data_IF_316539190340
#
_entry.id   IF_316539190340
#
_cell.length_a   1.000
_cell.length_b   1.000
_cell.length_c   1.000
_cell.angle_alpha   90.00
_cell.angle_beta   90.00
_cell.angle_gamma   90.00
#
_symmetry.space_group_name_H-M   'P 1'
#
loop_
_entity.id
_entity.type
_entity.pdbx_description
1 polymer ?
#
# COMPACT_ATOMS: atom_id res chain seq x y z
N UNK A 1 -6.75 4.82 -26.02
CA UNK A 1 -7.88 2.80 -26.02
C UNK A 1 -7.19 2.80 -24.77
N UNK A 2 -7.91 3.15 -23.73
CA UNK A 2 -7.80 2.63 -22.08
C UNK A 2 -8.55 1.23 -22.24
N UNK A 3 -8.12 0.05 -22.03
CA UNK A 3 -9.12 -0.67 -21.84
C UNK A 3 -9.10 -0.87 -20.20
N UNK A 4 -10.44 -0.87 -19.67
CA UNK A 4 -10.50 -1.04 -18.11
C UNK A 4 -9.57 -2.30 -17.53
N UNK A 5 -9.47 -2.53 -16.66
CA UNK A 5 -8.78 -3.81 -16.08
C UNK A 5 -8.49 -3.81 -14.20
N UNK A 6 -9.51 -3.95 -13.91
CA UNK A 6 -9.62 -4.43 -13.11
C UNK A 6 -8.77 -6.14 -13.42
N UNK A 7 -7.56 -6.37 -12.60
CA UNK A 7 -6.95 -7.55 -13.58
C UNK A 7 -7.18 -9.04 -12.71
N UNK A 8 -8.41 -9.27 -13.16
CA UNK A 8 -9.12 -10.34 -12.66
C UNK A 8 -8.28 -10.95 -13.96
N UNK A 9 -7.74 -12.58 -13.47
CA UNK A 9 -7.43 -14.00 -14.17
C UNK A 9 -8.13 -14.26 -15.41
N UNK A 10 -7.87 -14.06 -16.80
CA UNK A 10 -8.75 -14.21 -17.25
C UNK A 10 -9.96 -15.06 -17.03
N UNK A 11 -11.20 -14.56 -17.31
CA UNK A 11 -12.60 -15.52 -16.92
C UNK A 11 -13.01 -16.23 -18.20
N UNK A 12 -12.32 -17.72 -18.03
CA UNK A 12 -13.01 -18.98 -18.29
C UNK A 12 -14.53 -18.33 -19.64
N UNK A 13 -14.32 -19.04 -20.86
CA UNK A 13 -15.23 -18.32 -21.75
C UNK A 13 -16.49 -19.26 -21.51
N UNK A 14 -17.58 -18.52 -21.21
CA UNK A 14 -18.87 -18.89 -20.72
C UNK A 14 -19.27 -20.10 -21.84
N UNK A 15 -19.50 -21.30 -20.84
CA UNK A 15 -20.50 -22.41 -21.16
C UNK A 15 -21.72 -22.32 -20.02
N UNK A 16 -22.69 -22.55 -20.62
CA UNK A 16 -24.03 -22.88 -19.95
C UNK A 16 -24.23 -22.80 -18.30
N UNK A 17 -25.15 -21.64 -17.85
CA UNK A 17 -25.01 -21.85 -16.60
C UNK A 17 -26.68 -23.01 -16.08
N UNK A 18 -25.82 -23.68 -15.50
CA UNK A 18 -26.70 -24.82 -15.07
C UNK A 18 -26.99 -24.64 -13.22
N UNK A 19 -27.93 -24.52 -12.30
CA UNK A 19 -27.96 -24.30 -11.01
C UNK A 19 -27.67 -25.49 -10.32
N UNK A 20 -26.17 -25.08 -9.54
CA UNK A 20 -25.42 -26.46 -8.94
C UNK A 20 -24.29 -25.56 -8.39
N UNK A 21 -24.08 -25.76 -7.36
CA UNK A 21 -22.36 -25.18 -6.52
C UNK A 21 -21.44 -24.35 -7.38
N UNK A 22 -20.92 -23.33 -7.69
CA UNK A 22 -19.89 -23.01 -8.30
C UNK A 22 -19.01 -23.96 -8.21
N UNK A 23 -18.00 -24.65 -8.84
CA UNK A 23 -16.88 -25.54 -8.45
C UNK A 23 -15.86 -24.82 -8.17
N UNK A 24 -15.12 -25.12 -6.99
CA UNK A 24 -14.63 -24.57 -5.97
C UNK A 24 -13.05 -24.43 -7.30
N UNK A 25 -12.25 -23.11 -7.26
CA UNK A 25 -11.30 -22.85 -8.12
C UNK A 25 -10.35 -24.25 -7.95
N UNK A 26 -9.79 -24.68 -9.50
CA UNK A 26 -8.92 -26.03 -9.20
C UNK A 26 -7.84 -25.34 -8.06
N UNK A 27 -7.15 -24.13 -8.17
CA UNK A 27 -5.84 -23.42 -7.42
C UNK A 27 -6.05 -23.62 -6.21
N UNK A 28 -7.10 -23.42 -5.79
CA UNK A 28 -7.66 -23.48 -4.03
C UNK A 28 -8.27 -24.10 -3.47
N UNK A 29 -8.69 -25.29 -3.78
CA UNK A 29 -9.21 -26.18 -3.18
C UNK A 29 -10.80 -25.98 -2.56
N UNK A 30 -10.28 -25.29 -1.23
CA UNK A 30 -11.66 -24.44 -0.75
C UNK A 30 -11.69 -23.20 -0.63
N UNK A 31 -12.61 -22.49 -0.86
CA UNK A 31 -13.05 -21.59 -0.60
C UNK A 31 -13.11 -20.64 0.79
N UNK A 32 -13.26 -19.25 1.29
CA UNK A 32 -13.12 -19.28 2.25
C UNK A 32 -14.26 -18.65 2.74
N UNK A 33 -14.54 -19.08 3.99
CA UNK A 33 -16.18 -18.63 4.47
C UNK A 33 -16.40 -17.12 4.79
N UNK A 34 -17.10 -16.41 4.02
CA UNK A 34 -17.10 -15.20 4.80
C UNK A 34 -17.32 -14.74 5.69
N UNK A 35 -18.26 -15.50 6.36
CA UNK A 35 -18.75 -15.41 8.07
C UNK A 35 -17.74 -15.51 8.64
N UNK A 36 -16.40 -16.27 8.94
CA UNK A 36 -15.42 -16.31 9.49
C UNK A 36 -14.26 -15.48 9.16
N UNK A 37 -13.23 -15.33 10.17
CA UNK A 37 -12.26 -14.49 10.45
C UNK A 37 -11.15 -15.44 10.01
N UNK A 38 -11.49 -15.91 8.77
CA UNK A 38 -10.05 -16.58 8.05
C UNK A 38 -9.62 -16.34 6.89
N UNK A 39 -8.11 -16.47 6.77
CA UNK A 39 -7.15 -16.27 5.90
C UNK A 39 -6.45 -17.34 5.55
N UNK A 40 -6.16 -17.46 4.31
CA UNK A 40 -5.27 -18.19 3.50
C UNK A 40 -3.85 -17.33 3.94
N UNK A 41 -3.12 -18.72 3.86
CA UNK A 41 -1.47 -18.18 4.13
C UNK A 41 -0.41 -19.22 3.38
N UNK A 42 0.20 -18.86 2.68
CA UNK A 42 0.93 -19.53 2.09
C UNK A 42 2.17 -19.78 2.24
N UNK A 43 3.02 -21.08 2.64
CA UNK A 43 3.99 -21.42 2.34
C UNK A 43 4.76 -21.43 1.69
N UNK A 44 5.72 -20.50 1.29
CA UNK A 44 6.85 -21.05 0.13
C UNK A 44 8.01 -21.73 0.40
N UNK A 45 8.17 -22.82 -0.54
CA UNK A 45 9.23 -24.07 0.08
C UNK A 45 10.60 -23.88 -0.46
N UNK A 46 11.31 -24.15 0.28
CA UNK A 46 12.65 -23.75 -0.07
C UNK A 46 13.04 -24.51 -1.30
N UNK A 47 14.34 -23.63 -2.13
CA UNK A 47 14.91 -24.65 -3.20
C UNK A 47 15.65 -23.14 -3.55
N UNK A 48 16.41 -23.56 -4.42
CA UNK A 48 17.89 -22.83 -5.08
C UNK A 48 17.40 -21.33 -5.92
N UNK A 49 17.87 -20.27 -6.08
CA UNK A 49 17.31 -19.37 -6.77
C UNK A 49 17.14 -19.31 -7.91
N UNK A 50 17.67 -19.89 -8.97
CA UNK A 50 16.81 -20.15 -10.25
C UNK A 50 16.44 -21.59 -10.41
N UNK A 51 15.85 -22.21 -9.03
CA UNK A 51 14.79 -23.26 -9.19
C UNK A 51 13.28 -22.88 -9.30
N UNK A 52 12.62 -24.12 -9.52
CA UNK A 52 10.86 -23.63 -9.68
C UNK A 52 10.69 -23.18 -8.84
N UNK A 53 9.79 -21.88 -8.91
CA UNK A 53 8.77 -21.67 -7.45
C UNK A 53 7.72 -22.49 -6.99
N UNK A 54 7.83 -22.98 -5.82
CA UNK A 54 6.65 -23.85 -5.33
C UNK A 54 6.22 -23.56 -4.04
N UNK A 55 4.63 -23.21 -4.02
CA UNK A 55 4.26 -22.90 -2.93
C UNK A 55 2.98 -23.76 -2.63
N UNK A 56 2.17 -23.86 -1.23
CA UNK A 56 1.29 -24.26 -1.15
C UNK A 56 -0.02 -23.20 0.13
N UNK A 57 -0.97 -23.64 0.15
CA UNK A 57 -1.53 -22.87 0.89
C UNK A 57 -2.31 -23.34 1.80
N UNK A 58 -2.48 -23.15 3.03
CA UNK A 58 -3.63 -23.27 4.05
C UNK A 58 -4.61 -22.23 4.48
N UNK A 59 -5.62 -22.69 5.18
CA UNK A 59 -6.88 -21.76 5.34
C UNK A 59 -6.42 -22.07 7.30
N UNK A 60 -6.42 -20.71 8.01
CA UNK A 60 -6.18 -19.93 9.46
C UNK A 60 -6.83 -19.55 9.68
N UNK A 61 -7.44 -19.36 10.92
CA UNK A 61 -7.99 -17.89 11.86
C UNK A 61 -7.42 -17.14 12.05
N UNK A 62 -7.45 -16.14 11.75
CA UNK A 62 -6.66 -14.86 12.20
C UNK A 62 -6.76 -14.49 13.90
N UNK A 63 -7.80 -14.78 13.98
CA UNK A 63 -8.27 -14.13 15.79
C UNK A 63 -7.19 -15.33 16.62
N UNK A 64 -6.64 -16.30 16.08
CA UNK A 64 -5.75 -17.22 16.34
C UNK A 64 -4.34 -16.78 16.56
N UNK A 65 -4.47 -15.89 15.48
CA UNK A 65 -2.78 -14.86 16.08
C UNK A 65 -1.58 -15.89 15.29
N UNK A 66 -2.48 -16.13 14.01
CA UNK A 66 -0.73 -17.48 13.17
C UNK A 66 0.71 -16.23 13.11
N UNK A 67 1.47 -16.79 12.90
CA UNK A 67 2.80 -16.11 12.57
C UNK A 67 2.84 -16.15 11.33
N UNK A 68 3.13 -14.94 10.83
CA UNK A 68 3.79 -15.22 8.75
C UNK A 68 4.29 -13.50 8.38
N UNK A 69 4.30 -13.73 7.44
CA UNK A 69 5.04 -12.36 6.66
C UNK A 69 4.28 -11.78 5.83
N UNK A 70 3.62 -10.54 5.75
CA UNK A 70 2.71 -10.10 4.93
C UNK A 70 3.71 -9.65 3.78
N UNK A 71 3.76 -9.94 2.56
CA UNK A 71 4.51 -9.27 1.23
C UNK A 71 3.56 -8.35 0.91
N UNK A 72 4.32 -7.10 0.64
CA UNK A 72 3.86 -5.61 0.31
C UNK A 72 4.60 -5.59 -0.78
N UNK A 73 4.38 -5.38 -2.27
CA UNK A 73 5.47 -4.95 -3.56
C UNK A 73 4.59 -3.95 -4.72
N UNK A 74 4.98 -4.12 -5.82
CA UNK A 74 4.43 -3.22 -7.16
C UNK A 74 3.90 -4.86 -7.94
N UNK A 75 2.88 -4.69 -8.09
CA UNK A 75 2.39 -5.48 -9.06
C UNK A 75 2.87 -5.84 -10.13
N UNK A 76 3.80 -4.65 -10.80
CA UNK A 76 4.02 -4.43 -12.54
C UNK A 76 2.77 -4.93 -13.64
N UNK A 77 3.34 -5.15 -14.38
CA UNK A 77 2.80 -5.61 -15.92
C UNK A 77 1.68 -6.62 -16.26
N UNK A 78 0.04 -6.18 -15.55
CA UNK A 78 -0.57 -7.45 -16.04
C UNK A 78 -0.38 -8.31 -16.84
N UNK A 79 -0.04 -8.25 -18.15
CA UNK A 79 -0.01 -9.03 -19.13
C UNK A 79 1.25 -9.95 -19.13
N UNK A 80 2.66 -9.50 -18.45
CA UNK A 80 4.08 -9.66 -18.26
C UNK A 80 3.77 -11.33 -17.42
N UNK A 81 3.60 -12.32 -17.30
CA UNK A 81 3.07 -13.90 -16.43
C UNK A 81 4.51 -14.81 -16.39
N UNK A 82 4.74 -15.42 -15.01
CA UNK A 82 6.01 -16.48 -15.07
C UNK A 82 4.68 -17.57 -14.38
N UNK A 83 4.94 -18.76 -14.73
CA UNK A 83 4.58 -20.02 -14.06
C UNK A 83 4.87 -20.10 -12.79
N UNK A 84 4.35 -20.36 -11.60
CA UNK A 84 4.95 -21.29 -10.43
C UNK A 84 4.03 -22.61 -10.48
N UNK A 85 4.64 -23.28 -9.33
CA UNK A 85 4.03 -24.56 -9.08
C UNK A 85 3.20 -24.44 -7.54
N UNK A 86 1.42 -24.21 -7.50
CA UNK A 86 0.60 -23.60 -6.55
C UNK A 86 -0.17 -24.32 -6.12
N UNK A 87 0.05 -24.74 -5.00
CA UNK A 87 -0.86 -26.42 -4.75
C UNK A 87 -0.93 -27.39 -5.58
N UNK A 88 0.29 -27.94 -6.02
CA UNK A 88 0.35 -29.14 -6.55
C UNK A 88 0.06 -28.61 -8.39
N UNK A 89 -0.13 -27.49 -8.47
CA UNK A 89 -0.42 -27.40 -9.57
C UNK A 89 0.69 -26.51 -10.48
N UNK A 90 1.03 -27.11 -11.80
CA UNK A 90 2.84 -27.04 -12.07
C UNK A 90 2.77 -25.73 -13.36
N UNK A 91 1.51 -24.49 -13.17
CA UNK A 91 1.51 -23.48 -14.31
C UNK A 91 0.60 -22.49 -13.99
N UNK A 92 0.53 -21.87 -12.73
CA UNK A 92 -0.40 -21.08 -11.78
C UNK A 92 0.36 -19.83 -12.18
N UNK A 93 0.20 -18.63 -13.10
CA UNK A 93 0.40 -17.59 -13.50
C UNK A 93 0.87 -16.31 -12.52
N UNK A 94 1.77 -16.38 -12.21
CA UNK A 94 2.23 -14.99 -11.45
C UNK A 94 2.56 -13.88 -12.21
N UNK A 95 2.09 -12.58 -11.45
CA UNK A 95 3.11 -11.21 -12.10
C UNK A 95 4.86 -11.48 -12.47
N UNK A 96 5.75 -11.07 -13.07
CA UNK A 96 7.19 -11.16 -13.56
C UNK A 96 7.44 -10.17 -11.39
N UNK A 97 7.00 -9.10 -11.59
CA UNK A 97 7.18 -8.63 -9.92
C UNK A 97 7.00 -9.91 -9.24
N UNK A 98 6.04 -10.33 -8.85
CA UNK A 98 5.86 -11.29 -7.51
C UNK A 98 6.43 -12.53 -7.88
N UNK A 99 7.25 -12.85 -9.32
CA UNK A 99 8.03 -13.77 -9.02
C UNK A 99 9.15 -13.83 -8.75
N UNK A 100 9.43 -12.30 -9.39
CA UNK A 100 11.26 -12.02 -8.94
C UNK A 100 11.23 -11.96 -7.49
N UNK A 101 10.15 -11.44 -7.01
CA UNK A 101 10.06 -11.01 -5.48
C UNK A 101 10.31 -12.52 -4.43
N UNK A 102 9.19 -13.47 -4.61
CA UNK A 102 9.51 -14.83 -4.10
C UNK A 102 10.84 -15.71 -4.72
N UNK A 103 11.30 -15.22 -5.68
CA UNK A 103 12.94 -15.95 -6.10
C UNK A 103 14.05 -15.03 -5.13
N UNK A 104 13.68 -13.57 -4.53
CA UNK A 104 14.99 -13.50 -3.67
C UNK A 104 14.80 -13.77 -2.41
N UNK A 105 12.81 -14.14 -1.64
CA UNK A 105 12.61 -14.12 -0.68
C UNK A 105 12.65 -15.25 -0.12
N UNK A 106 12.90 -16.67 -1.05
CA UNK A 106 12.73 -18.06 -0.61
C UNK A 106 14.46 -17.88 -0.27
N UNK A 107 14.07 -18.87 0.96
CA UNK A 107 15.38 -19.50 1.90
C UNK A 107 15.80 -20.32 0.77
N UNK A 108 16.79 -20.97 0.88
CA UNK A 108 17.52 -22.32 0.32
C UNK A 108 17.10 -23.69 1.15
N UNK A 109 16.68 -23.72 2.36
CA UNK A 109 16.31 -25.16 3.18
C UNK A 109 15.53 -24.78 4.03
N UNK A 110 14.40 -23.60 4.41
CA UNK A 110 13.42 -23.62 5.30
C UNK A 110 12.13 -23.01 4.49
N UNK A 111 11.20 -23.95 4.65
CA UNK A 111 9.74 -22.71 4.18
C UNK A 111 9.53 -22.00 4.73
N UNK A 112 8.88 -20.60 4.36
CA UNK A 112 8.82 -18.84 4.60
C UNK A 112 7.26 -19.31 4.58
N UNK A 113 6.43 -19.05 5.75
CA UNK A 113 5.03 -18.39 5.68
C UNK A 113 4.92 -16.87 5.29
N UNK A 114 3.89 -16.64 4.13
CA UNK A 114 3.54 -15.16 3.74
C UNK A 114 2.23 -15.34 3.43
N UNK A 115 1.81 -14.24 3.65
CA UNK A 115 0.68 -13.36 3.42
C UNK A 115 1.16 -12.53 2.16
N UNK A 116 0.28 -12.73 0.80
CA UNK A 116 0.55 -12.18 -0.37
C UNK A 116 -1.01 -12.09 -1.32
N UNK A 117 -1.39 -11.07 -1.33
CA UNK A 117 -2.98 -10.53 -1.86
C UNK A 117 -3.20 -11.32 -3.57
N UNK A 118 -2.09 -11.78 -4.11
CA UNK A 118 -2.49 -11.69 -5.39
C UNK A 118 -2.32 -13.17 -4.86
N UNK A 119 -2.00 -14.09 -4.06
CA UNK A 119 -2.20 -15.69 -4.35
C UNK A 119 -2.90 -15.95 -2.46
N UNK A 120 -2.98 -15.15 -1.58
CA UNK A 120 -4.19 -15.52 -0.58
C UNK A 120 -5.33 -15.45 -1.05
N UNK A 121 -5.65 -14.33 -1.96
CA UNK A 121 -7.57 -14.01 -1.83
C UNK A 121 -7.66 -14.63 -3.66
N UNK A 122 -8.22 -15.35 -3.30
CA UNK A 122 -9.28 -15.66 -4.31
C UNK A 122 -9.42 -14.50 -5.30
N UNK A 123 -8.97 -14.43 -6.41
CA UNK A 123 -9.21 -13.09 -7.08
C UNK A 123 -10.49 -13.10 -7.82
N UNK A 124 -11.10 -14.22 -8.28
CA UNK A 124 -12.44 -14.50 -8.89
C UNK A 124 -13.44 -15.06 -7.78
N UNK A 125 -13.43 -15.16 -7.11
CA UNK A 125 -14.33 -15.10 -6.15
C UNK A 125 -15.23 -14.25 -5.39
N UNK A 126 -16.32 -13.91 -6.12
CA UNK A 126 -17.36 -12.59 -5.94
C UNK A 126 -17.49 -12.36 -4.56
N UNK A 127 -17.31 -13.94 -3.39
CA UNK A 127 -17.65 -13.24 -1.65
C UNK A 127 -16.17 -13.05 -1.70
N UNK A 128 -15.38 -14.04 -1.49
CA UNK A 128 -14.00 -13.79 -1.05
C UNK A 128 -13.61 -12.84 -1.14
N UNK A 129 -13.26 -12.62 -2.20
CA UNK A 129 -12.37 -11.07 -2.77
C UNK A 129 -12.58 -9.71 -1.57
N UNK A 130 -14.22 -9.36 -1.75
CA UNK A 130 -14.75 -8.00 -0.83
C UNK A 130 -14.56 -8.60 0.56
N UNK A 131 -14.87 -9.56 1.26
CA UNK A 131 -14.28 -9.49 2.70
C UNK A 131 -13.30 -10.02 2.93
N UNK A 132 -12.02 -10.45 1.96
CA UNK A 132 -10.46 -10.48 2.42
C UNK A 132 -9.80 -9.30 1.88
N UNK A 133 -10.53 -8.42 1.57
CA UNK A 133 -10.46 -6.91 1.33
C UNK A 133 -10.39 -5.97 2.76
N UNK A 134 -11.34 -6.28 3.28
CA UNK A 134 -12.07 -6.09 4.59
C UNK A 134 -11.29 -6.34 5.63
N UNK A 135 -10.24 -7.41 5.47
CA UNK A 135 -9.88 -8.01 6.82
C UNK A 135 -8.36 -7.45 6.38
N UNK A 136 -8.16 -6.80 5.19
CA UNK A 136 -6.12 -7.03 5.15
C UNK A 136 -5.81 -5.65 6.21
N UNK A 137 -6.56 -4.88 6.51
CA UNK A 137 -6.13 -3.94 7.46
C UNK A 137 -5.27 -4.85 8.97
N UNK A 138 -6.66 -5.83 9.37
CA UNK A 138 -6.31 -6.47 10.17
C UNK A 138 -5.41 -7.79 9.88
N UNK A 139 -4.72 -8.03 8.89
CA UNK A 139 -3.72 -8.82 8.39
C UNK A 139 -2.36 -8.47 8.43
N UNK A 140 -2.63 -7.22 7.98
CA UNK A 140 -0.92 -6.36 8.11
C UNK A 140 -1.36 -6.20 9.52
N UNK A 141 -2.05 -5.86 10.45
CA UNK A 141 -1.81 -5.71 11.55
C UNK A 141 -0.97 -6.63 12.58
N UNK A 142 -1.55 -7.96 12.35
CA UNK A 142 -1.53 -8.93 13.15
C UNK A 142 -0.47 -10.09 12.51
N UNK A 143 0.18 -9.47 11.16
CA UNK A 143 1.73 -10.07 10.46
C UNK A 143 2.58 -9.77 11.85
N UNK A 144 3.74 -10.93 11.64
CA UNK A 144 5.26 -10.81 12.21
C UNK A 144 5.94 -9.16 12.31
N UNK A 145 5.85 -9.23 10.47
CA UNK A 145 6.42 -8.13 9.91
C UNK A 145 5.74 -8.18 8.60
N UNK A 146 6.04 -6.75 7.87
CA UNK A 146 5.55 -6.69 6.38
C UNK A 146 6.67 -6.52 6.22
N UNK A 147 7.24 -7.13 4.63
CA UNK A 147 8.58 -7.11 3.88
C UNK A 147 7.55 -5.97 3.00
N UNK A 148 8.83 -5.05 2.66
CA UNK A 148 8.10 -4.36 1.55
C UNK A 148 9.23 -4.61 0.54
N UNK A 149 9.29 -4.74 -0.70
CA UNK A 149 9.88 -5.56 -1.81
C UNK A 149 9.70 -4.39 -2.80
N UNK A 150 10.92 -3.51 -2.71
CA UNK A 150 11.12 -2.47 -4.06
C UNK A 150 11.84 -3.17 -5.10
N UNK A 151 12.21 -4.21 -5.43
CA UNK A 151 12.62 -4.87 -6.37
C UNK A 151 14.15 -5.16 -6.73
N UNK A 152 14.69 -6.03 -7.49
CA UNK A 152 15.87 -5.95 -7.55
C UNK A 152 17.19 -5.09 -7.45
N UNK A 153 18.44 -5.24 -6.76
CA UNK A 153 19.62 -4.62 -6.09
C UNK A 153 20.29 -3.97 -7.90
N UNK A 154 20.09 -2.76 -8.02
CA UNK A 154 20.88 -2.18 -8.54
C UNK A 154 22.68 -1.22 -7.91
N UNK A 155 23.49 -0.99 -8.90
CA UNK A 155 24.52 -0.21 -7.98
C UNK A 155 23.69 0.74 -7.51
N UNK A 156 23.00 1.80 -7.90
CA UNK A 156 22.52 3.07 -7.42
C UNK A 156 21.55 2.58 -6.49
N UNK A 157 20.85 1.70 -6.10
CA UNK A 157 19.88 1.39 -5.05
C UNK A 157 20.61 0.36 -3.47
N UNK A 158 21.75 -0.03 -4.32
CA UNK A 158 22.94 -0.41 -2.93
C UNK A 158 23.75 0.57 -2.40
N UNK A 159 24.19 2.00 -3.00
CA UNK A 159 24.44 3.14 -2.74
C UNK A 159 23.50 3.64 -1.83
N UNK A 160 22.26 3.77 -2.22
CA UNK A 160 21.21 4.51 -1.22
C UNK A 160 21.13 4.19 -0.24
N UNK A 161 20.88 2.69 -0.29
CA UNK A 161 20.62 1.94 1.10
C UNK A 161 22.26 2.05 1.91
N UNK A 162 23.42 1.68 1.39
CA UNK A 162 24.19 1.62 2.00
C UNK A 162 24.56 2.97 2.53
N UNK A 163 24.15 4.29 1.76
CA UNK A 163 24.08 5.56 2.68
C UNK A 163 22.93 5.72 4.02
N UNK A 164 21.57 5.02 3.64
CA UNK A 164 20.89 5.44 4.36
C UNK A 164 21.12 5.00 5.99
N UNK A 165 21.80 3.50 5.85
CA UNK A 165 22.34 2.93 7.01
C UNK A 165 23.45 3.82 8.09
N UNK A 166 24.03 4.62 7.11
CA UNK A 166 25.36 5.61 7.38
C UNK A 166 24.67 7.10 8.35
N UNK A 167 23.39 7.06 7.61
CA UNK A 167 23.28 8.07 8.02
C UNK A 167 22.15 8.03 9.22
N UNK A 168 21.48 7.12 9.68
CA UNK A 168 20.74 6.45 11.12
C UNK A 168 21.91 6.27 12.04
N UNK A 169 21.41 7.40 13.06
CA UNK A 169 22.06 7.49 14.11
C UNK A 169 22.85 8.84 14.21
N UNK A 170 23.09 9.16 12.98
CA UNK A 170 24.31 10.01 13.15
C UNK A 170 23.91 11.80 13.06
N UNK A 171 24.49 12.55 13.72
CA UNK A 171 24.20 14.01 13.48
C UNK A 171 24.33 14.46 11.77
N UNK A 172 23.68 14.97 11.47
CA UNK A 172 23.11 15.35 10.45
C UNK A 172 23.65 17.39 10.27
N UNK A 173 24.01 17.61 11.14
CA UNK A 173 24.20 19.10 10.86
C UNK A 173 25.63 19.35 10.79
N UNK A 174 26.45 17.88 11.29
CA UNK A 174 27.74 18.31 10.46
C UNK A 174 28.07 18.05 9.22
N UNK A 175 28.97 19.09 8.80
CA UNK A 175 29.00 19.24 7.15
C UNK A 175 29.98 17.85 6.53
N UNK A 176 30.06 17.58 8.11
CA UNK A 176 31.27 16.03 7.26
C UNK A 176 30.44 15.00 7.31
N UNK A 177 29.41 15.37 7.40
CA UNK A 177 28.13 14.12 7.29
C UNK A 177 27.49 14.11 6.01
N UNK A 178 27.21 15.47 5.14
CA UNK A 178 26.62 15.34 4.28
C UNK A 178 26.63 14.51 3.11
N UNK A 179 25.06 13.94 2.54
CA UNK A 179 25.61 13.25 1.43
C UNK A 179 26.29 13.80 0.14
N UNK A 180 26.77 12.88 -0.18
CA UNK A 180 27.58 13.20 -1.57
C UNK A 180 26.80 13.30 -2.76
N UNK A 181 26.89 14.20 -3.74
CA UNK A 181 25.77 14.57 -5.16
C UNK A 181 25.51 13.23 -5.77
N UNK A 182 25.83 12.15 -5.66
CA UNK A 182 26.03 10.49 -6.30
C UNK A 182 25.01 9.99 -5.22
N UNK A 183 25.17 10.07 -3.98
CA UNK A 183 24.22 9.87 -2.93
C UNK A 183 22.97 10.24 -2.98
N UNK A 184 22.74 11.77 -2.95
CA UNK A 184 21.53 12.19 -2.66
C UNK A 184 20.77 11.59 -4.28
N UNK A 185 21.40 11.41 -5.54
CA UNK A 185 20.59 11.29 -6.75
C UNK A 185 20.64 9.47 -6.48
N UNK A 186 21.17 8.84 -5.52
CA UNK A 186 20.89 7.13 -5.18
C UNK A 186 19.42 7.27 -4.22
N UNK A 187 19.59 8.12 -3.55
CA UNK A 187 18.54 8.01 -2.64
C UNK A 187 17.01 8.53 -3.31
N UNK A 188 17.27 9.67 -4.54
CA UNK A 188 16.04 10.21 -5.48
C UNK A 188 16.05 8.98 -6.22
N UNK A 189 16.23 7.99 -6.50
CA UNK A 189 16.11 6.67 -7.27
C UNK A 189 15.32 5.85 -6.51
N UNK A 190 15.48 5.81 -5.34
CA UNK A 190 14.50 5.11 -4.43
C UNK A 190 13.37 5.61 -4.14
N UNK A 191 13.65 6.95 -4.02
CA UNK A 191 12.01 7.85 -3.06
C UNK A 191 11.30 7.79 -4.87
N UNK A 192 11.42 7.56 -6.25
CA UNK A 192 10.92 7.23 -7.02
C UNK A 192 10.73 5.78 -7.70
N UNK A 193 10.80 4.91 -6.64
CA UNK A 193 9.67 3.82 -6.45
C UNK A 193 8.61 3.74 -6.91
N UNK A 194 7.73 3.19 -7.31
CA UNK A 194 5.89 3.28 -7.58
C UNK A 194 5.49 2.61 -6.54
N UNK A 195 6.15 2.08 -5.85
CA UNK A 195 5.69 1.32 -4.33
C UNK A 195 5.44 2.66 -3.60
N UNK A 196 6.29 3.69 -3.20
CA UNK A 196 5.55 4.60 -2.54
C UNK A 196 4.06 5.96 -2.60
N UNK A 197 3.81 5.62 -3.95
CA UNK A 197 2.84 6.22 -4.55
C UNK A 197 1.37 5.93 -4.63
N UNK A 198 1.85 4.41 -4.46
CA UNK A 198 0.06 3.38 -4.12
C UNK A 198 -0.62 3.24 -2.88
N UNK A 199 -1.95 4.21 -3.19
CA UNK A 199 -2.81 4.41 -1.67
C UNK A 199 -2.65 3.13 -0.59
N UNK A 200 -2.93 2.19 -1.34
CA UNK A 200 -2.54 0.53 -0.35
C UNK A 200 -1.51 0.72 0.59
N UNK A 201 -0.33 1.25 0.35
CA UNK A 201 0.95 0.85 0.94
C UNK A 201 0.91 1.29 2.60
N UNK A 202 0.00 2.45 2.52
CA UNK A 202 -0.20 3.30 4.03
C UNK A 202 -0.68 2.59 4.89
N UNK A 203 -1.72 1.00 4.81
CA UNK A 203 -2.24 -0.11 5.31
C UNK A 203 -1.18 -1.14 5.21
N UNK A 204 -0.37 -1.70 4.29
CA UNK A 204 0.35 -2.16 4.23
C UNK A 204 1.64 -1.84 5.06
N UNK A 205 2.18 -0.89 5.36
CA UNK A 205 3.33 0.05 6.32
C UNK A 205 2.39 0.35 7.55
N UNK A 206 1.44 1.02 7.40
CA UNK A 206 0.76 1.50 8.61
C UNK A 206 0.91 0.59 9.84
N UNK A 207 0.24 -0.18 9.60
CA UNK A 207 -0.66 -1.07 10.77
C UNK A 207 0.34 -2.34 11.14
N UNK A 208 1.62 -2.60 10.51
CA UNK A 208 2.58 -3.45 10.53
C UNK A 208 3.01 -2.79 11.82
N UNK A 209 3.23 -4.09 12.84
CA UNK A 209 4.22 -3.86 13.77
C UNK A 209 5.62 -3.42 13.46
N UNK A 210 6.08 -4.05 12.34
CA UNK A 210 7.64 -3.94 12.38
C UNK A 210 7.48 -3.81 11.15
N UNK A 211 7.64 -3.15 9.90
CA UNK A 211 7.51 -2.87 8.48
C UNK A 211 9.38 -3.39 8.43
N UNK A 212 9.55 -3.76 7.63
CA UNK A 212 10.69 -4.08 6.68
C UNK A 212 11.17 -3.58 5.38
N UNK A 213 12.18 -2.85 4.98
CA UNK A 213 12.15 -2.47 3.52
C UNK A 213 13.40 -3.46 3.06
N UNK A 214 13.10 -3.97 1.91
CA UNK A 214 13.82 -5.25 1.08
C UNK A 214 14.05 -4.50 -0.29
N UNK A 215 15.11 -4.78 -0.82
CA UNK A 215 15.87 -4.20 -2.08
C UNK A 215 16.71 -5.54 -2.46
N UNK A 216 16.72 -5.81 -3.34
CA UNK A 216 17.68 -7.27 -3.84
C UNK A 216 17.84 -8.17 -2.61
N UNK A 217 18.91 -7.91 -1.82
CA UNK A 217 19.71 -9.12 -0.48
C UNK A 217 19.90 -7.84 0.46
N UNK A 218 19.62 -6.04 0.44
CA UNK A 218 19.88 -6.12 1.53
C UNK A 218 18.34 -5.72 2.07
N UNK A 219 18.17 -5.38 3.51
CA UNK A 219 17.13 -5.43 3.86
C UNK A 219 17.51 -3.95 5.69
N UNK A 220 16.33 -2.98 5.38
CA UNK A 220 16.39 -1.83 6.46
C UNK A 220 15.17 -2.19 7.14
N UNK A 221 14.69 -1.52 7.88
CA UNK A 221 14.15 -0.88 9.13
C UNK A 221 13.31 0.13 8.37
N UNK A 222 12.04 0.39 8.42
CA UNK A 222 10.86 1.27 8.13
C UNK A 222 11.78 2.70 8.70
N UNK A 223 12.11 2.30 9.95
CA UNK A 223 12.70 3.51 10.76
C UNK A 223 13.98 4.49 9.95
N UNK A 224 14.31 3.67 9.65
CA UNK A 224 15.82 3.92 8.95
C UNK A 224 15.75 4.85 7.81
N UNK A 225 14.55 4.84 7.49
CA UNK A 225 14.31 6.22 5.86
C UNK A 225 13.51 7.12 6.78
N UNK A 226 13.25 7.45 8.18
CA UNK A 226 12.87 8.24 8.53
C UNK A 226 13.70 9.37 8.12
N UNK A 227 15.22 8.84 8.67
CA UNK A 227 16.45 10.31 8.76
C UNK A 227 16.63 10.99 7.20
N UNK A 228 16.09 10.44 5.88
CA UNK A 228 16.01 11.16 4.94
C UNK A 228 14.69 11.97 4.76
N UNK A 229 13.56 12.24 5.70
CA UNK A 229 12.95 13.26 5.77
C UNK A 229 13.96 14.40 6.36
N UNK A 230 14.52 14.05 7.67
CA UNK A 230 15.32 15.39 8.34
C UNK A 230 16.28 16.06 7.39
N UNK A 231 16.69 15.12 6.32
CA UNK A 231 17.52 15.96 5.30
C UNK A 231 16.67 16.28 4.54
N UNK A 232 15.64 16.01 3.75
CA UNK A 232 14.50 16.91 3.11
C UNK A 232 14.29 18.27 3.73
N UNK A 233 14.19 18.08 4.99
CA UNK A 233 13.31 19.25 5.87
C UNK A 233 14.66 19.80 6.38
N UNK A 234 15.67 19.88 6.06
CA UNK A 234 16.67 20.51 7.15
C UNK A 234 16.21 20.27 8.68
N UNK A 235 16.28 19.39 8.67
CA UNK A 235 14.71 19.57 10.85
C UNK A 235 16.11 18.94 11.71
N UNK A 236 16.40 18.83 12.73
CA UNK A 236 16.75 18.05 13.53
C UNK A 236 15.70 17.54 14.66
N UNK A 237 15.43 16.61 14.57
CA UNK A 237 14.30 15.88 15.85
C UNK A 237 14.48 16.11 16.87
N UNK A 238 15.46 16.72 17.51
CA UNK A 238 15.58 17.02 19.27
C UNK A 238 15.80 18.75 19.58
N UNK A 239 15.09 19.20 19.04
CA UNK A 239 15.24 20.44 19.63
C UNK A 239 14.09 21.62 18.28
N UNK A 240 13.17 22.22 19.46
CA UNK A 240 12.21 22.94 19.06
C UNK A 240 12.41 24.30 18.00
N UNK A 241 13.61 24.07 17.12
CA UNK A 241 13.86 25.50 16.34
C UNK A 241 14.25 25.32 15.17
N UNK A 242 13.11 25.91 14.52
CA UNK A 242 13.33 26.81 12.63
C UNK A 242 14.79 27.24 12.51
N UNK A 243 15.47 26.59 12.26
CA UNK A 243 16.58 27.56 11.39
C UNK A 243 16.78 27.15 10.31
N UNK A 244 16.45 28.81 9.19
CA UNK A 244 16.33 28.50 8.23
C UNK A 244 17.40 28.94 7.14
N UNK A 245 18.90 28.44 7.82
CA UNK A 245 20.13 28.90 7.72
C UNK A 245 20.76 28.00 7.05
N UNK A 246 20.94 27.92 5.69
CA UNK A 246 22.16 27.37 5.26
C UNK A 246 22.08 26.23 4.38
N UNK A 247 20.83 25.85 3.08
CA UNK A 247 20.66 25.00 2.53
C UNK A 247 20.23 26.17 1.35
N UNK A 248 20.38 26.77 0.74
CA UNK A 248 19.67 27.87 -0.53
C UNK A 248 20.83 27.77 -1.38
N UNK A 249 21.98 26.64 -1.19
CA UNK A 249 22.87 26.21 -2.41
C UNK A 249 22.51 24.98 -3.07
N UNK A 250 21.38 24.24 -2.73
CA UNK A 250 21.37 22.54 -3.92
C UNK A 250 19.84 23.39 -4.61
N UNK A 251 19.89 24.66 -4.70
CA UNK A 251 18.79 24.92 -5.58
C UNK A 251 18.74 24.41 -6.90
N UNK A 252 18.23 22.86 -7.12
CA UNK A 252 17.87 22.39 -7.65
C UNK A 252 17.40 20.43 -7.78
N UNK A 253 17.21 19.97 -6.11
CA UNK A 253 16.59 19.04 -5.80
C UNK A 253 15.07 19.38 -5.15
N UNK A 254 13.98 19.80 -5.78
CA UNK A 254 13.02 20.71 -5.50
C UNK A 254 12.19 19.42 -4.98
N UNK A 255 12.98 18.83 -3.77
CA UNK A 255 11.85 17.47 -3.34
C UNK A 255 10.52 18.10 -2.60
N UNK A 256 9.89 17.92 -3.39
CA UNK A 256 8.39 18.65 -3.29
C UNK A 256 7.92 18.05 -2.14
N UNK A 257 7.48 19.08 -1.68
CA UNK A 257 6.56 19.45 0.37
C UNK A 257 5.17 18.52 -0.19
N UNK A 258 5.02 17.71 -0.97
CA UNK A 258 4.00 17.04 -1.72
C UNK A 258 4.49 15.48 -2.72
N UNK A 259 4.74 14.84 -2.04
CA UNK A 259 4.70 13.26 -2.91
C UNK A 259 4.78 12.32 -1.57
N UNK A 260 4.26 10.79 -2.33
CA UNK A 260 3.89 10.26 -1.78
C UNK A 260 5.06 9.54 -0.96
N UNK A 261 6.43 9.52 -0.87
CA UNK A 261 7.11 9.31 0.00
C UNK A 261 7.17 10.09 0.85
N UNK A 262 7.53 11.28 0.93
CA UNK A 262 7.38 12.14 1.75
C UNK A 262 6.18 11.77 2.60
N UNK A 263 5.25 11.99 2.20
CA UNK A 263 3.45 11.51 2.81
C UNK A 263 3.93 10.36 3.64
N UNK A 264 4.54 9.12 3.11
CA UNK A 264 4.62 7.90 4.29
C UNK A 264 5.85 8.37 5.03
N UNK A 265 7.08 9.05 4.89
CA UNK A 265 8.20 8.69 6.21
C UNK A 265 8.14 10.02 7.19
N UNK A 266 7.27 11.20 6.78
CA UNK A 266 6.53 12.47 7.48
C UNK A 266 5.26 12.05 8.05
N UNK A 267 4.64 11.93 7.59
CA UNK A 267 3.32 12.07 8.67
C UNK A 267 3.00 10.42 9.27
N UNK A 268 3.52 9.35 8.71
CA UNK A 268 3.42 7.81 9.49
C UNK A 268 3.96 8.10 10.96
N UNK A 269 4.60 8.71 11.23
CA UNK A 269 5.52 8.31 12.83
C UNK A 269 4.36 8.94 13.65
N UNK A 270 3.92 10.03 13.72
CA UNK A 270 2.88 10.84 14.38
C UNK A 270 1.82 9.96 14.24
N UNK A 271 1.33 9.95 13.01
CA UNK A 271 0.05 8.88 12.65
C UNK A 271 -0.31 7.84 13.55
N UNK A 272 1.00 6.93 13.20
CA UNK A 272 1.25 5.87 13.97
C UNK A 272 1.38 5.52 15.61
N UNK A 273 1.90 6.83 16.21
CA UNK A 273 1.61 6.92 17.86
C UNK A 273 0.36 7.56 17.95
N UNK A 274 -0.36 8.10 17.16
CA UNK A 274 -2.04 8.30 17.60
C UNK A 274 -2.77 6.69 17.00
N UNK A 275 -2.49 6.32 16.62
CA UNK A 275 -3.17 5.19 16.39
C UNK A 275 -2.87 4.09 17.30
N UNK A 276 -1.60 4.02 18.00
CA UNK A 276 -1.29 3.05 18.31
C UNK A 276 -0.98 3.21 20.27
N UNK A 277 -1.14 4.31 20.44
CA UNK A 277 -0.93 5.04 21.74
C UNK A 277 -2.11 6.24 21.84
N UNK A 278 -3.34 5.70 22.01
CA UNK A 278 -4.38 6.54 22.01
C UNK A 278 -3.98 7.52 23.05
N UNK A 279 -3.68 8.65 23.18
CA UNK A 279 -4.17 9.13 24.55
C UNK A 279 -5.17 9.91 24.48
N UNK A 280 -6.25 10.44 25.84
CA UNK A 280 -6.94 10.74 26.06
C UNK A 280 -7.38 12.64 25.35
N UNK A 281 -6.08 13.25 25.23
CA UNK A 281 -6.01 14.19 24.78
C UNK A 281 -5.67 14.45 23.43
N UNK A 282 -5.52 13.70 22.59
CA UNK A 282 -4.64 13.20 20.94
C UNK A 282 -6.49 13.32 20.72
N UNK A 283 -7.05 13.93 19.46
CA UNK A 283 -8.30 13.78 18.64
C UNK A 283 -7.99 12.30 17.87
N UNK A 284 -8.96 11.30 17.61
CA UNK A 284 -8.46 10.22 17.01
C UNK A 284 -8.60 11.23 15.39
N UNK A 285 -7.56 10.29 14.76
CA UNK A 285 -7.15 11.32 13.21
C UNK A 285 -8.51 10.81 12.36
N UNK A 286 -9.46 11.76 11.80
CA UNK A 286 -10.61 11.38 10.99
C UNK A 286 -10.03 10.58 10.13
N UNK A 287 -11.37 9.62 9.43
CA UNK A 287 -11.06 9.36 7.92
C UNK A 287 -10.95 10.46 7.15
N UNK A 288 -11.39 11.77 7.10
CA UNK A 288 -11.51 12.92 6.59
C UNK A 288 -10.13 13.40 6.23
N UNK A 289 -9.22 13.37 7.45
CA UNK A 289 -7.85 13.75 7.51
C UNK A 289 -6.55 12.93 6.41
N UNK A 290 -7.30 11.68 6.91
CA UNK A 290 -6.65 10.38 6.29
C UNK A 290 -6.68 11.02 4.51
N UNK A 291 -8.23 10.55 4.08
CA UNK A 291 -8.60 10.92 2.60
C UNK A 291 -7.77 12.22 2.20
N UNK A 292 -7.31 13.62 3.13
CA UNK A 292 -7.02 14.38 2.52
C UNK A 292 -5.39 14.12 2.42
N UNK A 293 -4.45 13.24 3.19
CA UNK A 293 -3.12 12.68 3.01
C UNK A 293 -3.24 12.08 1.66
N UNK A 294 -4.42 11.49 1.50
CA UNK A 294 -4.08 10.24 0.44
C UNK A 294 -4.51 10.87 -1.14
N UNK A 295 -5.12 11.96 -0.80
CA UNK A 295 -5.16 12.30 -2.39
C UNK A 295 -4.03 12.43 -2.76
N UNK A 296 -2.53 12.80 -2.72
CA UNK A 296 -1.20 12.65 -3.48
C UNK A 296 -0.92 11.11 -3.97
N UNK A 297 -1.58 10.35 -3.56
CA UNK A 297 -1.35 8.96 -3.42
C UNK A 297 -2.47 8.54 -4.80
N UNK A 298 -1.45 7.22 -5.84
CA UNK A 298 -2.09 7.12 -7.22
C UNK A 298 -2.99 5.66 -6.30
N UNK A 299 -4.17 5.44 -7.24
CA UNK A 299 -5.12 4.79 -7.27
C UNK A 299 -5.63 4.14 -8.37
N UNK A 300 -5.13 2.94 -8.90
CA UNK A 300 -5.43 2.69 -10.20
C UNK A 300 -7.41 2.13 -10.35
N UNK A 301 -7.80 1.37 -9.55
CA UNK A 301 -9.31 2.00 -9.35
C UNK A 301 -9.70 2.77 -8.40
N UNK A 302 -10.46 4.05 -8.94
CA UNK A 302 -10.51 5.25 -7.88
C UNK A 302 -11.21 5.71 -6.78
N UNK A 303 -11.78 4.11 -6.32
CA UNK A 303 -12.26 3.47 -5.27
C UNK A 303 -11.83 3.35 -4.22
N UNK A 304 -10.22 3.08 -4.25
CA UNK A 304 -9.12 2.55 -3.79
C UNK A 304 -8.97 4.18 -2.97
N UNK A 305 -8.88 4.96 -3.33
CA UNK A 305 -8.94 6.30 -2.46
C UNK A 305 -9.81 6.06 -1.27
N UNK A 306 -10.75 5.42 -1.36
CA UNK A 306 -11.72 5.24 0.00
C UNK A 306 -11.50 4.28 0.70
N UNK A 307 -11.14 2.73 -0.32
CA UNK A 307 -11.10 1.02 0.24
C UNK A 307 -9.59 0.97 0.68
N UNK A 308 -8.89 2.04 0.39
CA UNK A 308 -7.39 2.09 0.50
C UNK A 308 -7.14 3.03 2.37
N UNK A 309 -8.28 3.05 2.84
CA UNK A 309 -8.80 3.73 4.27
C UNK A 309 -9.16 2.71 5.21
N UNK A 310 -9.93 1.59 5.02
CA UNK A 310 -10.64 0.51 5.54
C UNK A 310 -10.26 0.40 7.17
N UNK A 311 -8.50 -0.07 6.56
CA UNK A 311 -7.60 -0.68 7.83
C UNK A 311 -7.37 0.61 8.86
N UNK A 312 -7.63 1.83 8.32
CA UNK A 312 -7.26 3.03 9.56
C UNK A 312 -8.77 3.62 10.22
N UNK A 313 -9.81 3.02 9.35
CA UNK A 313 -11.12 3.27 10.19
C UNK A 313 -11.63 2.69 11.25
N UNK A 314 -12.19 3.61 11.80
CA UNK A 314 -13.11 3.47 12.98
C UNK A 314 -13.95 2.13 12.87
N UNK A 315 -14.33 1.06 14.33
CA UNK A 315 -15.15 0.45 13.60
C UNK A 315 -16.62 0.84 13.22
N UNK A 316 -17.23 2.14 13.61
CA UNK A 316 -18.57 2.59 12.59
C UNK A 316 -18.04 3.38 11.45
N UNK A 317 -16.83 3.35 11.15
CA UNK A 317 -16.14 3.43 9.65
C UNK A 317 -16.46 2.58 8.93
N UNK A 318 -15.84 1.35 9.13
CA UNK A 318 -15.61 0.53 8.40
C UNK A 318 -17.12 -0.13 8.19
N UNK A 319 -17.89 -0.31 9.17
CA UNK A 319 -19.23 -1.15 8.74
C UNK A 319 -20.09 -0.25 7.31
N UNK A 320 -19.91 1.11 6.92
CA UNK A 320 -20.11 1.99 6.44
C UNK A 320 -19.67 1.94 4.98
N UNK A 321 -18.69 1.63 4.61
CA UNK A 321 -17.31 1.11 3.64
C UNK A 321 -17.68 0.18 2.99
N UNK A 322 -17.74 -1.08 4.31
CA UNK A 322 -18.16 -2.27 3.95
C UNK A 322 -19.32 -2.58 3.06
N UNK A 323 -20.63 -2.03 3.32
CA UNK A 323 -21.44 -1.34 2.51
C UNK A 323 -21.57 -1.05 1.17
N UNK A 324 -20.41 -0.94 0.82
CA UNK A 324 -20.34 -0.06 -0.62
C UNK A 324 -19.18 -0.47 -1.45
N UNK A 325 -18.62 -1.95 -0.41
CA UNK A 325 -17.75 -2.45 -1.11
C UNK A 325 -18.44 -3.70 -1.91
N UNK A 326 -19.78 -4.09 -0.50
CA UNK A 326 -20.20 -5.79 -0.81
C UNK A 326 -21.71 -5.35 -1.85
N UNK A 327 -21.88 -4.00 -2.18
CA UNK A 327 -22.63 -3.19 -3.26
C UNK A 327 -22.07 -3.25 -4.51
N UNK A 328 -20.85 -3.33 -4.68
CA UNK A 328 -19.65 -2.92 -5.45
C UNK A 328 -20.10 -1.76 -6.52
N UNK A 329 -20.65 -0.72 -5.51
CA UNK A 329 -20.74 0.56 -5.68
C UNK A 329 -19.79 1.08 -6.85
N UNK A 330 -20.36 2.08 -7.69
CA UNK A 330 -19.06 2.91 -8.78
C UNK A 330 -18.56 3.68 -8.15
N UNK A 331 -17.33 4.57 -8.52
CA UNK A 331 -16.70 5.36 -7.81
C UNK A 331 -17.17 6.73 -7.44
N UNK A 332 -18.26 7.07 -7.89
CA UNK A 332 -19.47 8.17 -7.95
C UNK A 332 -20.09 8.14 -6.76
N UNK A 333 -20.99 6.58 -6.45
CA UNK A 333 -21.63 6.40 -5.17
C UNK A 333 -20.57 6.42 -4.08
N UNK A 334 -19.42 5.40 -4.11
CA UNK A 334 -18.48 5.49 -2.91
C UNK A 334 -18.25 6.81 -3.05
N UNK A 335 -17.59 7.97 -3.26
CA UNK A 335 -17.03 9.18 -2.64
C UNK A 335 -18.32 9.98 -2.51
N UNK A 336 -19.83 9.88 -3.10
CA UNK A 336 -20.75 10.58 -2.26
C UNK A 336 -20.84 9.61 -1.05
N UNK A 337 -20.83 8.72 -0.91
CA UNK A 337 -21.14 8.44 0.59
C UNK A 337 -20.36 8.66 1.63
N UNK A 338 -18.96 8.59 1.67
CA UNK A 338 -17.71 9.28 2.14
C UNK A 338 -17.86 10.35 2.24
N UNK A 339 -18.34 11.46 1.35
CA UNK A 339 -18.21 12.79 1.57
C UNK A 339 -19.56 12.88 2.82
N UNK A 340 -20.53 12.43 2.27
CA UNK A 340 -21.50 12.35 3.04
C UNK A 340 -21.17 12.07 4.62
N UNK A 341 -20.58 10.99 5.14
CA UNK A 341 -20.47 10.27 6.18
C UNK A 341 -19.00 11.68 6.77
N UNK A 342 -18.35 11.64 6.10
CA UNK A 342 -17.19 12.74 6.84
C UNK A 342 -18.00 14.17 6.88
N UNK A 343 -18.90 14.73 6.50
CA UNK A 343 -19.65 15.94 6.67
C UNK A 343 -20.09 16.00 8.24
N UNK A 344 -20.89 14.49 8.31
CA UNK A 344 -21.64 14.30 9.65
C UNK A 344 -21.24 13.78 10.74
N UNK A 345 -19.79 13.30 10.45
CA UNK A 345 -18.55 13.08 11.24
C UNK A 345 -17.81 14.05 11.71
N UNK A 346 -16.79 14.61 10.73
CA UNK A 346 -16.15 15.19 11.11
C UNK A 346 -16.01 16.87 12.03
N UNK A 347 -17.61 16.87 11.90
CA UNK A 347 -17.86 18.07 12.41
C UNK A 347 -17.41 19.80 11.80
N UNK A 348 -16.69 19.40 11.07
CA UNK A 348 -15.88 20.72 10.21
C UNK A 348 -16.30 20.49 8.92
N UNK A 349 -15.90 21.69 8.42
CA UNK A 349 -16.02 21.76 6.86
C UNK A 349 -14.14 22.14 6.17
N UNK A 350 -13.62 21.07 6.76
CA UNK A 350 -12.67 21.33 6.35
C UNK A 350 -11.89 20.46 4.32
N UNK A 351 -13.54 19.36 4.82
CA UNK A 351 -13.73 18.89 3.64
C UNK A 351 -14.06 19.72 2.15
N UNK A 352 -14.55 20.96 2.56
CA UNK A 352 -15.31 21.60 1.52
C UNK A 352 -14.58 22.82 1.56
N UNK A 353 -13.53 23.08 2.39
CA UNK A 353 -12.26 24.41 2.45
C UNK A 353 -11.33 24.20 1.07
N UNK A 354 -11.67 23.61 0.08
CA UNK A 354 -10.41 22.97 -1.41
C UNK A 354 -10.88 24.47 -2.06
N UNK A 355 -10.39 25.02 -2.14
CA UNK A 355 -9.96 26.00 -3.20
C UNK A 355 -9.99 26.06 -4.65
N UNK A 356 -11.12 26.72 -5.31
CA UNK A 356 -11.58 26.34 -6.26
C UNK A 356 -10.70 26.88 -7.52
N UNK A 357 -9.48 27.53 -7.50
CA UNK A 357 -8.43 27.38 -8.38
C UNK A 357 -7.86 26.52 -9.26
N UNK A 358 -7.84 25.22 -9.42
CA UNK A 358 -7.51 24.18 -9.97
C UNK A 358 -8.79 24.00 -10.88
N UNK A 359 -10.03 24.29 -10.44
CA UNK A 359 -11.66 24.08 -11.14
C UNK A 359 -12.23 24.78 -11.98
N UNK A 360 -11.46 25.99 -12.67
CA UNK A 360 -11.43 27.57 -13.75
C UNK A 360 -11.07 26.84 -14.54
N UNK A 361 -9.94 26.28 -15.00
CA UNK A 361 -9.72 25.21 -15.96
C UNK A 361 -10.83 24.49 -16.44
N UNK A 362 -12.08 23.84 -15.61
CA UNK A 362 -12.98 22.68 -15.60
C UNK A 362 -14.06 23.65 -16.43
N UNK A 363 -14.22 25.06 -16.36
CA UNK A 363 -14.96 25.78 -16.17
C UNK A 363 -15.96 25.85 -17.83
N UNK A 364 -15.01 25.64 -18.74
CA UNK A 364 -14.88 25.41 -20.12
C UNK A 364 -15.99 24.00 -20.98
N UNK A 365 -17.52 24.32 -20.40
CA UNK A 365 -18.23 22.89 -21.34
C UNK A 365 -18.18 21.49 -21.28
N UNK A 366 -18.52 20.61 -20.64
CA UNK A 366 -18.48 19.73 -20.93
C UNK A 366 -19.68 18.60 -20.18
N UNK A 367 -20.53 18.36 -21.21
CA UNK A 367 -21.65 17.27 -20.99
C UNK A 367 -21.05 16.34 -20.40
N UNK A 368 -21.11 15.35 -18.81
CA UNK A 368 -20.64 14.16 -18.24
C UNK A 368 -20.14 14.35 -17.11
N UNK A 369 -20.31 15.18 -16.00
CA UNK A 369 -20.54 15.12 -14.73
C UNK A 369 -21.66 14.27 -14.23
N UNK A 370 -20.53 12.89 -13.35
CA UNK A 370 -21.22 11.72 -12.91
C UNK A 370 -21.19 12.12 -11.22
N UNK A 371 -20.57 13.13 -10.48
CA UNK A 371 -20.51 13.35 -9.58
C UNK A 371 -21.30 14.64 -8.73
N UNK A 372 -22.47 14.92 -7.37
CA UNK A 372 -22.99 16.19 -7.25
C UNK A 372 -21.91 17.08 -7.03
N UNK A 373 -22.18 18.44 -7.22
CA UNK A 373 -21.61 19.52 -6.94
C UNK A 373 -20.45 20.14 -5.61
N UNK A 374 -21.10 19.38 -4.62
CA UNK A 374 -20.15 19.03 -2.86
C UNK A 374 -19.11 17.64 -2.51
N UNK A 375 -19.26 16.99 -3.84
CA UNK A 375 -18.58 15.77 -3.89
C UNK A 375 -16.96 16.12 -4.47
N UNK A 376 -16.04 15.60 -3.47
CA UNK A 376 -14.37 15.68 -3.62
C UNK A 376 -14.47 14.44 -5.35
N UNK A 377 -13.95 14.46 -6.30
CA UNK A 377 -13.48 13.71 -6.89
C UNK A 377 -12.14 13.38 -6.79
N UNK A 378 -12.05 11.81 -5.76
CA UNK A 378 -11.11 11.55 -5.16
C UNK A 378 -9.47 10.84 -6.63
N UNK A 379 -10.29 10.91 -7.17
CA UNK A 379 -9.86 10.45 -8.67
C UNK A 379 -8.44 11.45 -9.40
N UNK A 380 -8.69 12.50 -9.15
CA UNK A 380 -8.11 13.70 -9.53
C UNK A 380 -7.15 13.50 -8.33
N UNK A 381 -5.61 13.94 -8.59
CA UNK A 381 -4.64 14.21 -7.59
C UNK A 381 -4.66 15.63 -7.38
N UNK A 382 -4.36 15.63 -6.14
CA UNK A 382 -4.05 17.38 -5.45
C UNK A 382 -2.69 17.88 -6.23
N UNK A 383 -3.00 18.64 -7.25
CA UNK A 383 -1.94 19.80 -8.05
C UNK A 383 -1.16 20.51 -7.65
#
# INVERSE_FOLDING_TARGET
MHNSVFAIIPSRQEFGRDSGSEPSSPYYGQDIDPEQDHIRLLTLLPGTHDGPITCTTAIVNLSSKPTYTALSYVWGDPSDRLPITFNGVSAFPITRNLHTALTHLRDPSNPQIFWIDALCINQDHANEKPHQIQLMGDIYRNASTTCIWLGPSTPTSDLAISLIRSLDGTNLSSPSNSPSPSGLRAIAEIQSCPWWSRVWVIQEALLSPDPIIRCGAQTLSMESFMVLDDIRRGWHRPSQTYHHSAINTITNLSLALRNPFSGIVTYWPDARIRLLNPTPSSSPSTLAEWAYYLSDFQATDPRDKIYGLLGLASEADRKIMKFALENNMSASQVYTRAMMWFLMTARNLLQLSFDTDSRASCAVGEKGRTLPSWVIDFSENAG
#
